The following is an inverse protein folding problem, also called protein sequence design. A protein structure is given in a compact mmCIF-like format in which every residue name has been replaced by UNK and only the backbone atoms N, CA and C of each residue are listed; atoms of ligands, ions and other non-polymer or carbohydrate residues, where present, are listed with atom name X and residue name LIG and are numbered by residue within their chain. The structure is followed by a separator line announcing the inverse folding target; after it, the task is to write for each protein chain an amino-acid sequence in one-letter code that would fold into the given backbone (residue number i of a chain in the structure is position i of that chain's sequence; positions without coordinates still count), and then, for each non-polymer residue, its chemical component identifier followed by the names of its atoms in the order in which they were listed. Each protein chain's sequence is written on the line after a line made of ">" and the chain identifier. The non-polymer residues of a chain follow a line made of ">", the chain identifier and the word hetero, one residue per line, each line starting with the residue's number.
data_IF_773405726721
#
_entry.id   IF_773405726721
#
_cell.length_a   1.000
_cell.length_b   1.000
_cell.length_c   1.000
_cell.angle_alpha   90.00
_cell.angle_beta   90.00
_cell.angle_gamma   90.00
#
_symmetry.space_group_name_H-M   'P 1'
#
loop_
_entity.id
_entity.type
_entity.pdbx_description
1 polymer ?
#
# COMPACT_ATOMS: atom_id res chain seq x y z
N UNK A 1 -3.90 -16.37 15.15
CA UNK A 1 -3.46 -16.25 13.30
C UNK A 1 -3.54 -14.45 13.03
N UNK A 2 -4.02 -14.20 13.82
CA UNK A 2 -3.79 -11.97 13.24
C UNK A 2 -2.55 -11.57 13.06
N UNK A 3 -1.68 -11.69 14.23
CA UNK A 3 -0.42 -11.50 14.11
C UNK A 3 0.39 -11.69 13.33
N UNK A 4 0.42 -12.57 12.43
CA UNK A 4 1.69 -12.94 11.72
C UNK A 4 1.50 -12.49 10.30
N UNK A 5 0.23 -11.98 9.67
CA UNK A 5 -0.77 -11.72 8.39
C UNK A 5 -0.36 -10.07 8.43
N UNK A 6 -0.79 -9.61 10.09
CA UNK A 6 -0.19 -8.26 10.08
C UNK A 6 1.26 -7.97 9.79
N UNK A 7 1.95 -8.93 10.18
CA UNK A 7 3.39 -8.09 10.38
C UNK A 7 4.02 -8.53 8.95
N UNK A 8 3.67 -9.69 7.96
CA UNK A 8 3.78 -10.02 6.81
C UNK A 8 3.24 -8.47 5.92
N UNK A 9 2.53 -8.32 6.16
CA UNK A 9 1.60 -6.87 5.58
C UNK A 9 2.56 -6.01 5.52
N UNK A 10 3.21 -5.44 6.93
CA UNK A 10 4.03 -4.33 7.01
C UNK A 10 5.71 -4.99 6.39
N UNK A 11 6.07 -5.49 6.76
CA UNK A 11 6.94 -5.99 5.58
C UNK A 11 6.38 -6.10 4.05
N UNK A 12 5.88 -6.36 3.50
CA UNK A 12 5.90 -5.79 2.26
C UNK A 12 5.40 -4.96 1.77
N UNK A 13 4.53 -3.87 2.87
CA UNK A 13 4.33 -2.20 2.47
C UNK A 13 6.08 -1.72 2.30
N UNK A 14 6.59 -2.20 3.18
CA UNK A 14 8.53 -1.71 3.29
C UNK A 14 9.13 -2.05 2.39
N UNK A 15 8.72 -3.26 1.55
CA UNK A 15 9.60 -4.06 0.23
C UNK A 15 9.01 -2.87 -1.17
N UNK A 16 7.67 -2.69 -1.09
CA UNK A 16 6.89 -1.72 -1.83
C UNK A 16 7.36 -0.15 -1.66
N UNK A 17 7.49 0.15 -0.73
CA UNK A 17 7.83 1.77 -0.75
C UNK A 17 9.65 1.95 -0.88
N UNK A 18 10.37 0.81 -1.03
CA UNK A 18 11.75 0.90 -1.58
C UNK A 18 11.92 0.62 -2.74
N UNK A 19 11.10 -0.13 -3.64
CA UNK A 19 10.74 -0.35 -5.03
C UNK A 19 10.11 0.77 -5.79
N UNK A 20 9.20 2.02 -5.09
CA UNK A 20 9.39 3.16 -5.30
C UNK A 20 9.93 4.01 -5.77
N UNK A 21 10.87 3.84 -4.07
CA UNK A 21 12.21 5.14 -3.97
C UNK A 21 13.06 4.46 -5.05
N UNK A 22 13.42 3.19 -5.47
CA UNK A 22 14.27 3.59 -6.58
C UNK A 22 13.51 3.98 -7.92
N UNK A 23 12.60 4.24 -8.07
CA UNK A 23 11.99 4.38 -9.27
C UNK A 23 12.03 5.67 -9.34
N UNK A 24 12.24 6.57 -8.28
CA UNK A 24 12.69 8.01 -7.53
C UNK A 24 11.71 8.60 -8.26
N UNK A 25 12.26 9.40 -9.12
CA UNK A 25 11.53 10.50 -10.04
C UNK A 25 10.38 10.24 -11.19
N UNK A 26 10.43 8.97 -11.45
CA UNK A 26 9.53 8.45 -12.30
C UNK A 26 8.22 9.44 -11.96
N UNK A 27 7.71 9.90 -12.87
CA UNK A 27 6.43 9.95 -12.60
C UNK A 27 5.08 8.79 -12.95
N UNK A 28 4.23 9.46 -12.07
CA UNK A 28 3.11 7.94 -11.77
C UNK A 28 1.85 8.41 -12.59
N UNK A 29 1.72 8.09 -14.11
CA UNK A 29 0.56 8.74 -14.68
C UNK A 29 -0.95 8.30 -13.90
N UNK A 30 -1.89 8.82 -14.07
CA UNK A 30 -2.84 9.00 -13.12
C UNK A 30 -3.20 8.35 -11.65
N UNK A 31 -1.98 8.90 -11.11
CA UNK A 31 -1.66 8.29 -9.52
C UNK A 31 -2.31 9.90 -9.17
N UNK A 32 -2.30 10.03 -8.00
CA UNK A 32 -2.46 11.30 -7.24
C UNK A 32 -1.26 11.30 -6.61
N UNK A 33 0.13 10.68 -6.70
CA UNK A 33 1.06 11.11 -6.31
C UNK A 33 1.62 11.65 -7.62
N UNK A 34 2.50 12.61 -7.78
CA UNK A 34 3.29 13.00 -8.91
C UNK A 34 4.31 12.31 -9.18
N UNK A 35 5.32 11.56 -8.18
CA UNK A 35 6.55 10.68 -8.98
C UNK A 35 5.88 9.96 -7.87
N UNK A 36 7.25 8.56 -8.30
CA UNK A 36 6.88 7.44 -7.33
C UNK A 36 7.84 7.22 -6.38
N UNK A 37 8.86 8.38 -5.84
CA UNK A 37 8.76 8.67 -4.43
C UNK A 37 8.12 9.29 -3.43
N UNK A 38 7.46 10.38 -3.76
CA UNK A 38 6.16 10.38 -3.00
C UNK A 38 5.21 9.63 -2.65
N UNK A 39 4.83 8.98 -3.61
CA UNK A 39 4.06 7.20 -3.76
C UNK A 39 4.84 6.53 -2.02
N UNK A 40 6.17 6.09 -2.48
CA UNK A 40 7.30 5.28 -1.59
C UNK A 40 6.84 5.80 -0.39
N UNK A 41 6.91 7.29 0.01
CA UNK A 41 7.17 7.82 1.43
C UNK A 41 5.64 7.49 1.93
N UNK A 42 5.18 7.81 1.25
CA UNK A 42 3.30 7.41 1.87
C UNK A 42 3.39 5.97 2.39
N UNK A 43 3.86 4.96 1.74
CA UNK A 43 3.61 3.64 1.51
C UNK A 43 4.35 3.49 2.72
N UNK A 44 5.74 3.81 2.97
CA UNK A 44 6.31 4.04 3.90
C UNK A 44 5.98 3.80 5.51
N UNK A 45 5.41 5.70 5.78
CA UNK A 45 4.59 6.24 6.38
C UNK A 45 3.50 5.39 7.37
N UNK A 46 2.53 4.83 6.20
CA UNK A 46 1.47 4.11 6.45
C UNK A 46 1.60 2.55 7.25
N UNK A 47 3.15 2.00 6.48
CA UNK A 47 3.58 0.88 7.34
C UNK A 47 4.36 1.17 8.51
N UNK A 48 4.84 2.10 8.63
CA UNK A 48 5.27 2.24 10.25
C UNK A 48 4.06 2.84 11.12
N UNK A 49 2.92 3.49 10.76
CA UNK A 49 1.80 3.72 11.81
C UNK A 49 0.88 2.37 11.93
N UNK A 50 1.34 1.29 10.73
CA UNK A 50 0.49 0.14 10.97
C UNK A 50 1.23 -0.78 11.85
N UNK A 51 2.56 -0.09 12.06
CA UNK A 51 3.09 -1.12 12.82
C UNK A 51 2.78 -0.84 14.04
N UNK A 52 2.53 0.47 14.71
CA UNK A 52 2.28 0.98 16.01
C UNK A 52 0.63 0.90 16.75
N UNK A 53 -0.08 -0.14 15.50
CA UNK A 53 -1.38 0.19 15.66
C UNK A 53 -2.39 0.84 15.23
N UNK A 54 -2.08 2.24 14.56
CA UNK A 54 -2.81 3.18 13.90
C UNK A 54 -2.75 2.38 12.25
N UNK A 55 -4.30 2.57 12.22
CA UNK A 55 -4.74 1.82 10.88
C UNK A 55 -5.67 2.78 10.23
N UNK A 56 -5.39 4.07 10.27
CA UNK A 56 -6.19 5.55 9.54
C UNK A 56 -5.77 5.55 8.18
N UNK A 57 -4.91 5.35 7.71
CA UNK A 57 -4.38 4.81 5.93
C UNK A 57 -4.43 3.54 5.29
N UNK A 58 -5.33 2.69 6.11
CA UNK A 58 -6.20 0.95 5.47
C UNK A 58 -6.55 1.40 4.40
N UNK A 59 -7.25 2.22 4.16
CA UNK A 59 -8.50 2.60 3.15
C UNK A 59 -7.11 3.08 1.86
N UNK A 60 -6.85 3.78 2.33
CA UNK A 60 -5.71 4.45 1.33
C UNK A 60 -4.75 3.18 0.77
N UNK A 61 -4.01 2.89 1.90
CA UNK A 61 -3.61 1.96 1.21
C UNK A 61 -3.92 0.41 0.05
N UNK A 62 -5.56 0.47 0.49
CA UNK A 62 -6.14 -0.41 -0.50
C UNK A 62 -6.40 0.31 -1.75
N UNK A 63 -6.62 0.80 -2.30
CA UNK A 63 -6.77 2.16 -3.04
C UNK A 63 -5.42 2.06 -4.06
N UNK A 64 -3.99 1.75 -3.15
CA UNK A 64 -3.12 1.82 -3.77
C UNK A 64 -2.94 0.74 -4.11
N UNK A 65 -3.35 -0.62 -3.54
CA UNK A 65 -2.85 -1.66 -4.37
C UNK A 65 -3.96 -2.50 -4.98
N UNK A 66 -4.76 -2.11 -5.12
CA UNK A 66 -5.76 -2.59 -5.96
C UNK A 66 -5.90 -2.39 -7.14
N UNK A 67 -6.16 -3.94 -8.03
CA UNK A 67 -5.73 -4.04 -9.69
C UNK A 67 -5.94 -2.50 -10.19
N UNK A 68 -5.13 -2.30 -11.29
CA UNK A 68 -5.49 -1.54 -12.38
C UNK A 68 -5.55 -0.22 -11.44
N UNK A 69 -4.49 0.54 -10.59
CA UNK A 69 -4.38 1.45 -9.60
C UNK A 69 -2.69 2.24 -9.52
N UNK A 70 -2.81 3.24 -8.94
CA UNK A 70 -1.82 4.20 -8.76
C UNK A 70 -0.56 3.34 -8.85
N UNK A 71 -0.24 2.00 -8.30
CA UNK A 71 1.35 0.92 -8.21
C UNK A 71 1.17 0.50 -9.70
N UNK A 72 -0.30 0.01 -10.46
CA UNK A 72 0.35 -0.39 -11.88
C UNK A 72 0.35 0.86 -12.51
N UNK A 73 0.05 1.82 -12.32
CA UNK A 73 0.70 2.78 -13.47
C UNK A 73 2.08 3.15 -12.99
N UNK A 74 2.24 3.16 -11.98
CA UNK A 74 3.79 3.57 -11.18
C UNK A 74 4.91 2.09 -11.93
N UNK A 75 4.65 1.53 -12.64
CA UNK A 75 5.71 0.16 -13.04
C UNK A 75 5.50 -0.61 -11.96
N UNK A 76 4.84 -0.91 -10.90
CA UNK A 76 5.48 -1.91 -9.64
C UNK A 76 4.95 -3.28 -10.06
N UNK A 77 5.72 -3.92 -9.21
CA UNK A 77 5.71 -5.32 -9.03
C UNK A 77 4.01 -6.03 -8.93
N UNK A 78 3.88 -6.24 -9.46
CA UNK A 78 2.58 -6.97 -9.42
C UNK A 78 2.25 -8.04 -8.73
N UNK A 79 3.20 -9.17 -9.00
CA UNK A 79 3.42 -9.98 -8.07
C UNK A 79 3.39 -9.57 -6.12
N UNK A 80 3.95 -8.10 -6.28
CA UNK A 80 3.93 -7.48 -4.47
C UNK A 80 2.77 -6.98 -4.29
N UNK A 81 2.16 -5.82 -5.14
CA UNK A 81 0.89 -5.39 -4.86
C UNK A 81 -0.29 -6.91 -4.69
N UNK A 82 -0.20 -7.80 -5.83
CA UNK A 82 -1.20 -9.10 -5.25
C UNK A 82 -1.19 -9.42 -4.56
N UNK A 83 0.10 -9.80 -3.44
CA UNK A 83 -0.10 -10.00 -1.78
C UNK A 83 -0.33 -9.55 -0.81
N UNK A 84 -0.05 -7.97 -1.18
CA UNK A 84 -0.58 -6.58 -0.26
C UNK A 84 -1.90 -6.67 -0.23
N UNK A 85 -2.48 -6.74 -1.45
CA UNK A 85 -4.21 -6.43 -1.79
C UNK A 85 -4.80 -7.75 -1.21
N UNK A 86 -4.34 -8.93 -1.50
CA UNK A 86 -4.76 -9.84 -0.51
C UNK A 86 -5.37 -9.72 1.15
N UNK A 87 -3.67 -9.51 1.58
CA UNK A 87 -3.71 -9.17 2.85
C UNK A 87 -4.17 -8.07 3.54
N UNK A 88 -4.35 -7.06 3.08
CA UNK A 88 -5.53 -6.06 3.14
C UNK A 88 -6.64 -6.51 3.19
N UNK A 89 -7.30 -7.09 2.34
CA UNK A 89 -8.69 -7.72 1.86
C UNK A 89 -8.55 -8.58 3.17
N UNK A 90 -8.10 -9.71 3.31
CA UNK A 90 -8.11 -10.68 4.96
C UNK A 90 -8.21 -9.87 5.69
N UNK A 91 -7.36 -9.41 6.48
CA UNK A 91 -7.10 -8.26 7.73
C UNK A 91 -8.55 -7.19 7.81
N UNK A 92 -8.60 -6.44 7.06
CA UNK A 92 -9.28 -5.08 7.14
C UNK A 92 -10.51 -4.80 6.21
N UNK A 93 -10.66 -6.40 4.94
CA UNK A 93 -12.26 -5.73 4.23
C UNK A 93 -13.17 -5.23 4.88
N UNK A 94 -13.94 -5.38 6.35
CA UNK A 94 -14.81 -4.61 7.03
C UNK A 94 -14.90 -3.45 7.15
N UNK A 95 -13.49 -2.81 7.19
CA UNK A 95 -13.19 -1.01 7.72
C UNK A 95 -12.98 -0.43 6.07
N UNK A 96 -12.44 -1.29 5.56
CA UNK A 96 -12.69 -0.52 3.80
C UNK A 96 -13.73 -0.52 3.15
N UNK A 97 -14.89 -1.60 3.86
CA UNK A 97 -15.86 -1.68 3.04
C UNK A 97 -17.44 -0.75 3.39
N UNK A 98 -16.89 -0.20 4.89
CA UNK A 98 -17.61 0.87 5.99
C UNK A 98 -17.12 2.51 4.88
N UNK A 99 -19.02 2.41 4.28
CA UNK A 99 -19.16 4.12 3.77
C UNK A 99 -18.63 5.02 5.07
N UNK A 100 -17.77 6.28 4.58
CA UNK A 100 -17.73 6.97 6.22
C UNK A 100 -19.37 7.60 6.09
N UNK A 101 -19.94 7.11 7.29
CA UNK A 101 -21.13 8.11 7.78
C UNK A 101 -21.37 9.22 7.86
#
# INVERSE_FOLDING_TARGET
>A
MKNSDRTLLISLLTEAAAEMEKLGNNVTPWSRYDICQDLGAFIEKASRKLATGDEEDIKELWGIFVPTSDWDDSGGSVTLANKIFELLNKLYRDKILKKDE
#
